data_IF_598940978393
#
_entry.id   IF_598940978393
#
_cell.length_a   1.000
_cell.length_b   1.000
_cell.length_c   1.000
_cell.angle_alpha   90.00
_cell.angle_beta   90.00
_cell.angle_gamma   90.00
#
_symmetry.space_group_name_H-M   'P 1'
#
loop_
_entity.id
_entity.type
_entity.pdbx_description
1 polymer ?
#
# COMPACT_ATOMS: atom_id res chain seq x y z
N UNK A 1 -25.14 7.16 6.95
CA UNK A 1 -24.40 6.80 5.76
C UNK A 1 -23.41 6.15 5.46
N UNK A 2 -23.35 4.87 5.20
CA UNK A 2 -21.97 4.04 5.06
C UNK A 2 -21.35 4.12 3.61
N UNK A 3 -20.22 5.25 4.11
CA UNK A 3 -19.28 5.21 3.21
C UNK A 3 -18.53 3.95 2.46
N UNK A 4 -18.86 2.81 2.16
CA UNK A 4 -17.91 1.67 1.81
C UNK A 4 -16.57 2.54 1.47
N UNK A 5 -15.66 2.80 2.31
CA UNK A 5 -14.29 2.51 1.86
C UNK A 5 -14.05 2.22 0.79
N UNK A 6 -14.34 2.79 -0.71
CA UNK A 6 -14.22 2.48 -1.74
C UNK A 6 -11.84 2.00 -1.89
N UNK A 7 -11.98 0.67 -2.31
CA UNK A 7 -10.78 0.25 -2.54
C UNK A 7 -10.06 1.09 -3.62
N UNK A 8 -9.02 1.91 -3.31
CA UNK A 8 -8.49 2.86 -4.25
C UNK A 8 -7.71 2.07 -4.96
N UNK A 9 -7.94 2.04 -6.26
CA UNK A 9 -7.10 1.25 -7.51
C UNK A 9 -5.87 2.35 -7.68
N UNK A 10 -4.74 2.33 -7.62
CA UNK A 10 -3.56 2.73 -7.96
C UNK A 10 -2.79 1.99 -8.94
N UNK A 11 -2.46 2.78 -9.57
CA UNK A 11 -1.46 1.98 -11.22
C UNK A 11 -0.22 2.16 -10.47
N UNK A 12 0.86 1.19 -11.23
CA UNK A 12 2.31 0.90 -10.54
C UNK A 12 2.99 1.51 -10.55
N UNK A 13 2.97 2.40 -11.47
CA UNK A 13 4.04 3.70 -12.07
C UNK A 13 4.21 5.05 -10.79
N UNK A 14 3.02 5.34 -10.02
CA UNK A 14 2.97 6.55 -9.12
C UNK A 14 2.87 6.19 -7.97
N UNK A 15 3.21 5.01 -7.33
CA UNK A 15 2.66 4.37 -5.81
C UNK A 15 3.06 5.20 -4.88
N UNK A 16 4.46 5.78 -4.78
CA UNK A 16 5.03 6.14 -3.54
C UNK A 16 4.50 6.94 -3.06
N UNK A 17 3.94 8.11 -3.36
CA UNK A 17 3.45 9.60 -2.65
C UNK A 17 2.07 8.64 -2.11
N UNK A 18 1.62 8.14 -2.53
CA UNK A 18 -0.15 7.85 -2.01
C UNK A 18 0.51 6.77 -0.77
N UNK A 19 1.57 5.82 -1.15
CA UNK A 19 1.87 4.46 -0.13
C UNK A 19 2.26 5.91 1.41
N UNK A 20 2.76 6.03 1.51
CA UNK A 20 2.86 7.35 2.63
C UNK A 20 1.98 7.68 3.05
N UNK A 21 1.20 8.30 2.18
CA UNK A 21 -0.15 9.00 2.53
C UNK A 21 -1.06 8.09 2.96
N UNK A 22 -1.27 6.58 2.56
CA UNK A 22 -1.82 5.92 3.33
C UNK A 22 -1.52 5.25 4.30
N UNK A 23 -0.07 5.28 4.64
CA UNK A 23 0.20 4.89 6.05
C UNK A 23 0.04 5.91 7.01
N UNK A 24 0.24 7.13 6.53
CA UNK A 24 -0.23 7.91 7.97
C UNK A 24 -2.02 8.07 7.97
N UNK A 25 -2.54 7.89 6.91
CA UNK A 25 -4.15 7.67 6.89
C UNK A 25 -4.27 6.66 7.95
N UNK A 26 -4.27 5.54 7.41
CA UNK A 26 -4.57 4.48 7.78
C UNK A 26 -3.79 4.02 9.83
N UNK A 27 -2.51 4.36 9.91
CA UNK A 27 -1.71 3.77 10.59
C UNK A 27 -0.97 4.90 11.44
N UNK A 28 -1.20 6.41 11.01
CA UNK A 28 -0.03 7.79 11.26
C UNK A 28 1.00 6.95 11.65
N UNK A 29 2.05 6.47 11.42
CA UNK A 29 3.43 6.57 11.19
C UNK A 29 3.66 4.89 10.56
N UNK A 30 4.66 4.57 10.14
CA UNK A 30 5.52 4.14 9.84
C UNK A 30 5.52 2.72 10.64
N UNK A 31 6.03 3.10 12.19
CA UNK A 31 6.03 2.04 13.15
C UNK A 31 4.77 1.14 13.33
N UNK A 32 4.04 1.87 13.24
CA UNK A 32 2.63 1.36 13.69
C UNK A 32 2.44 0.52 12.34
N UNK A 33 2.48 0.94 11.17
CA UNK A 33 2.65 0.19 9.80
C UNK A 33 3.42 -1.04 9.74
N UNK A 34 4.19 -0.80 10.24
CA UNK A 34 5.27 -2.69 10.27
C UNK A 34 4.52 -3.27 11.69
N UNK A 35 4.66 -2.34 12.53
CA UNK A 35 4.21 -3.70 13.65
C UNK A 35 2.54 -4.46 13.50
N UNK A 36 1.75 -3.93 12.65
CA UNK A 36 0.77 -4.35 11.94
C UNK A 36 1.25 -5.13 10.72
N UNK A 37 2.07 -5.26 9.60
CA UNK A 37 2.46 -6.07 8.98
C UNK A 37 3.38 -7.09 10.00
N UNK A 38 4.21 -7.54 11.37
CA UNK A 38 4.52 -7.86 11.62
C UNK A 38 6.25 -7.76 11.16
N UNK A 39 6.55 -6.98 10.83
CA UNK A 39 8.09 -6.85 10.22
C UNK A 39 8.80 -5.67 11.15
N UNK A 40 10.44 -5.63 11.20
CA UNK A 40 10.57 -4.45 11.85
C UNK A 40 10.57 -2.77 10.72
N UNK A 41 10.85 -1.33 11.82
CA UNK A 41 10.68 -1.06 11.10
C UNK A 41 11.51 -0.33 9.90
N UNK A 42 12.80 -1.05 9.93
CA UNK A 42 14.16 -0.88 9.31
C UNK A 42 14.02 -1.77 8.25
N UNK A 43 13.10 -2.85 7.86
CA UNK A 43 12.87 -3.73 7.06
C UNK A 43 11.35 -2.81 5.80
N UNK A 44 10.65 -2.33 6.65
CA UNK A 44 10.11 -1.41 6.08
C UNK A 44 10.22 -0.53 5.14
N UNK A 45 11.27 -0.01 5.87
CA UNK A 45 11.95 1.53 5.41
C UNK A 45 12.82 0.57 3.98
N UNK A 46 13.64 -0.10 4.06
CA UNK A 46 14.13 -0.56 3.06
C UNK A 46 13.13 -0.65 1.75
N UNK A 47 12.14 -1.36 2.32
CA UNK A 47 11.37 -1.82 0.87
C UNK A 47 10.59 -0.56 0.79
N UNK A 48 10.12 0.63 1.21
CA UNK A 48 9.77 1.71 1.27
C UNK A 48 11.12 2.18 -0.19
N UNK A 49 12.24 2.33 0.06
CA UNK A 49 13.49 2.88 -1.07
C UNK A 49 13.87 1.91 -1.48
N UNK A 50 12.96 0.29 -2.17
CA UNK A 50 13.37 -0.69 -3.35
C UNK A 50 14.58 -0.93 -2.96
N UNK A 51 15.20 -1.17 -1.68
CA UNK A 51 16.07 -1.98 -1.27
C UNK A 51 15.83 -3.63 -1.45
N UNK A 52 14.80 -3.71 -0.86
CA UNK A 52 14.07 -5.20 -0.37
C UNK A 52 12.64 -5.26 -0.97
N UNK A 53 12.24 -6.41 -1.28
CA UNK A 53 10.69 -6.66 -1.52
C UNK A 53 10.26 -6.07 -0.27
N UNK A 54 8.64 -5.88 -0.47
CA UNK A 54 7.34 -5.59 0.68
C UNK A 54 6.99 -6.64 1.30
N UNK A 55 7.09 -6.51 2.49
CA UNK A 55 6.51 -7.65 3.63
C UNK A 55 5.64 -8.23 3.30
N UNK A 56 5.09 -9.29 3.67
CA UNK A 56 3.66 -10.11 3.33
C UNK A 56 2.34 -9.28 3.66
N UNK A 57 1.73 -8.87 3.22
CA UNK A 57 -0.16 -8.37 3.45
C UNK A 57 0.30 -6.73 3.41
N UNK A 58 1.68 -6.17 2.76
CA UNK A 58 1.57 -4.64 2.56
C UNK A 58 0.92 -4.31 2.20
N UNK A 59 0.55 -4.93 0.82
CA UNK A 59 -0.57 -3.95 -0.36
C UNK A 59 -2.23 -3.98 0.51
N UNK A 60 -2.42 -5.12 1.12
CA UNK A 60 -3.97 -5.81 1.72
C UNK A 60 -3.75 -4.75 3.01
N UNK A 61 -2.61 -4.34 3.93
CA UNK A 61 -2.82 -3.27 4.79
C UNK A 61 -2.95 -2.52 4.46
N UNK A 62 -2.72 -1.81 3.47
CA UNK A 62 -2.85 -0.50 2.68
C UNK A 62 -4.17 -0.10 2.04
N UNK A 63 -4.74 -0.92 2.01
CA UNK A 63 -6.40 -1.67 0.54
C UNK A 63 -6.01 -0.76 -0.22
N UNK A 64 -4.46 -1.29 -0.96
CA UNK A 64 -4.52 -0.65 -1.86
C UNK A 64 -4.82 -2.26 -3.14
N UNK A 65 -5.37 -1.81 -3.97
CA UNK A 65 -5.67 -2.85 -4.94
C UNK A 65 -4.33 -3.05 -6.05
N UNK A 66 -3.69 -3.83 -6.56
CA UNK A 66 -2.55 -3.37 -7.21
C UNK A 66 -3.02 -4.35 -8.58
N UNK A 67 -3.38 -3.39 -9.91
CA UNK A 67 -4.01 -3.47 -10.81
C UNK A 67 -2.41 -3.63 -11.53
N UNK A 68 -2.78 -5.11 -12.36
CA UNK A 68 -2.08 -5.60 -13.76
C UNK A 68 -2.09 -4.87 -14.74
N UNK A 69 -1.14 -4.86 -15.53
CA UNK A 69 -1.25 -4.28 -17.07
C UNK A 69 -1.80 -5.33 -17.93
N UNK A 70 -2.02 -6.68 -17.56
CA UNK A 70 -3.29 -7.42 -18.06
C UNK A 70 -4.86 -7.39 -17.48
N UNK A 71 -4.51 -6.89 -16.97
CA UNK A 71 -6.24 -6.01 -16.37
C UNK A 71 -6.92 -5.46 -17.08
N UNK A 72 -7.34 -5.76 -18.18
CA UNK A 72 -7.75 -4.82 -19.75
C UNK A 72 -9.14 -3.73 -18.64
N UNK A 73 -8.68 -2.78 -18.91
CA UNK A 73 -9.89 -1.59 -18.37
C UNK A 73 -11.04 -2.00 -19.32
N UNK A 74 -12.32 -1.91 -18.49
CA UNK A 74 -13.87 -2.56 -19.10
C UNK A 74 -13.92 -1.50 -20.16
N UNK A 75 -13.87 -1.90 -21.31
CA UNK A 75 -14.24 -1.35 -22.45
C UNK A 75 -15.73 -0.79 -22.07
N UNK A 76 -15.93 0.48 -22.05
CA UNK A 76 -16.72 1.59 -21.77
C UNK A 76 -17.84 1.24 -22.94
#
# INVERSE_FOLDING_TARGET
>A
MSGAAEKLVVDGYGVLPHIKGRIKQIYGTQRNFAKHLGCTESHLSDALNARTAYPKGFWEGLKIRRKTYYELEPMA
#
